data_IF_463798968422
#
_entry.id   IF_463798968422
#
_cell.length_a   1.000
_cell.length_b   1.000
_cell.length_c   1.000
_cell.angle_alpha   90.00
_cell.angle_beta   90.00
_cell.angle_gamma   90.00
#
_symmetry.space_group_name_H-M   'P 1'
#
loop_
_entity.id
_entity.type
_entity.pdbx_description
1 polymer ?
#
# COMPACT_ATOMS: atom_id res chain seq x y z
N UNK A 1 -15.73 2.36 13.74
CA UNK A 1 -14.48 3.78 13.51
C UNK A 1 -13.25 3.53 13.23
N UNK A 2 -12.38 2.33 13.85
CA UNK A 2 -11.23 1.92 13.05
C UNK A 2 -11.34 1.37 11.96
N UNK A 3 -12.26 0.65 11.78
CA UNK A 3 -12.31 -0.24 10.40
C UNK A 3 -12.48 0.67 9.53
N UNK A 4 -13.24 1.72 9.99
CA UNK A 4 -14.02 2.33 8.58
C UNK A 4 -12.59 3.54 8.18
N UNK A 5 -12.18 3.87 8.93
CA UNK A 5 -11.05 4.78 8.72
C UNK A 5 -9.84 3.89 8.00
N UNK A 6 -9.82 2.87 8.50
CA UNK A 6 -8.50 2.11 7.29
C UNK A 6 -8.58 1.71 6.15
N UNK A 7 -10.33 1.48 6.03
CA UNK A 7 -11.10 1.26 4.65
C UNK A 7 -11.09 2.86 3.51
N UNK A 8 -11.38 3.75 4.79
CA UNK A 8 -11.14 4.98 3.54
C UNK A 8 -9.94 5.34 3.30
N UNK A 9 -8.79 5.07 4.22
CA UNK A 9 -7.33 5.27 3.54
C UNK A 9 -7.11 4.29 2.28
N UNK A 10 -7.53 2.93 2.96
CA UNK A 10 -7.41 2.14 1.43
C UNK A 10 -7.78 3.00 0.16
N UNK A 11 -9.61 3.37 -0.01
CA UNK A 11 -10.03 4.06 -1.09
C UNK A 11 -9.48 5.14 -1.51
N UNK A 12 -8.64 6.21 -0.76
CA UNK A 12 -8.33 7.84 -0.74
C UNK A 12 -6.68 6.78 -1.97
N UNK A 13 -5.55 6.12 -1.08
CA UNK A 13 -4.57 5.40 -1.96
C UNK A 13 -5.13 4.78 -3.07
N UNK A 14 -5.69 3.73 -3.22
CA UNK A 14 -6.65 3.02 -4.62
C UNK A 14 -7.01 4.55 -5.56
N UNK A 15 -7.58 5.52 -5.31
CA UNK A 15 -7.83 6.66 -5.85
C UNK A 15 -7.15 7.10 -6.63
N UNK A 16 -6.08 7.94 -5.40
CA UNK A 16 -4.73 8.66 -6.15
C UNK A 16 -4.09 7.74 -7.01
N UNK A 17 -3.56 6.11 -7.26
CA UNK A 17 -2.63 5.43 -7.66
C UNK A 17 -3.37 5.62 -9.40
N UNK A 18 -4.84 5.06 -9.48
CA UNK A 18 -5.96 5.02 -10.03
C UNK A 18 -5.96 6.77 -11.48
N UNK A 19 -5.83 7.45 -10.88
CA UNK A 19 -5.93 8.90 -11.23
C UNK A 19 -4.23 9.19 -11.50
N UNK A 20 -3.54 9.12 -11.14
CA UNK A 20 -1.85 8.69 -11.70
C UNK A 20 -1.84 8.08 -12.89
N UNK A 21 -2.08 6.41 -12.67
CA UNK A 21 -1.89 5.73 -14.04
C UNK A 21 -3.18 6.83 -14.96
N UNK A 22 -3.88 6.70 -15.11
CA UNK A 22 -4.92 7.37 -15.84
C UNK A 22 -4.34 9.01 -16.61
N UNK A 23 -3.63 9.35 -15.85
CA UNK A 23 -3.24 10.51 -16.97
C UNK A 23 -1.82 10.06 -17.27
N UNK A 24 -0.97 9.31 -16.50
CA UNK A 24 0.16 8.57 -17.44
C UNK A 24 -0.54 8.48 -18.69
N UNK A 25 -1.37 7.29 -19.08
CA UNK A 25 -1.98 6.56 -19.69
C UNK A 25 -2.58 7.21 -20.65
N UNK A 26 -3.05 8.26 -20.49
CA UNK A 26 -3.80 9.67 -21.41
C UNK A 26 -2.44 10.25 -21.93
N UNK A 27 -1.56 10.66 -21.45
CA UNK A 27 -0.08 11.17 -21.49
C UNK A 27 0.77 10.45 -23.00
N UNK A 28 0.68 8.92 -22.56
CA UNK A 28 1.49 7.85 -23.42
C UNK A 28 0.69 8.03 -24.64
N UNK A 29 -0.63 7.95 -24.51
CA UNK A 29 -1.83 7.68 -25.73
C UNK A 29 -1.67 8.54 -26.72
N UNK A 30 -1.64 9.93 -26.35
CA UNK A 30 -1.46 11.41 -26.86
C UNK A 30 -0.25 11.52 -27.63
N UNK A 31 1.21 10.77 -27.10
CA UNK A 31 2.27 10.85 -27.62
C UNK A 31 2.89 10.17 -28.62
N UNK A 32 2.50 8.94 -28.23
CA UNK A 32 3.49 7.86 -28.64
C UNK A 32 2.13 6.41 -29.02
N UNK A 33 0.82 6.69 -29.29
CA UNK A 33 0.17 5.85 -29.24
C UNK A 33 -0.14 4.48 -28.21
N UNK A 34 -0.58 3.25 -28.17
CA UNK A 34 -0.34 1.98 -27.30
C UNK A 34 0.40 1.32 -28.62
N UNK A 35 0.27 1.11 -29.70
CA UNK A 35 0.70 -0.17 -30.40
C UNK A 35 -0.47 -0.79 -30.46
N UNK A 36 -0.14 -2.57 -30.38
CA UNK A 36 -0.37 -3.89 -30.62
C UNK A 36 -0.01 -4.24 -29.12
N UNK A 37 -1.88 -4.12 -28.54
CA UNK A 37 -1.37 -4.65 -27.20
C UNK A 37 -2.11 -6.20 -26.76
N UNK A 38 -2.20 -6.36 -28.05
CA UNK A 38 -2.45 -7.66 -28.41
C UNK A 38 -0.90 -9.19 -28.19
N UNK A 39 0.16 -8.58 -28.58
CA UNK A 39 1.35 -8.73 -28.86
C UNK A 39 1.88 -9.63 -26.86
N UNK A 40 2.80 -10.43 -27.14
CA UNK A 40 3.12 -11.01 -25.92
C UNK A 40 4.55 -10.23 -25.32
N UNK A 41 4.30 -9.99 -24.23
CA UNK A 41 5.09 -9.08 -23.46
C UNK A 41 6.23 -9.60 -23.61
N UNK A 42 6.81 -10.35 -23.98
CA UNK A 42 8.38 -11.41 -24.25
C UNK A 42 9.52 -10.38 -25.08
N UNK A 43 8.06 -9.76 -26.40
CA UNK A 43 8.99 -9.07 -27.25
C UNK A 43 8.64 -8.02 -27.17
N UNK A 44 8.88 -7.52 -25.91
CA UNK A 44 9.41 -5.96 -25.22
C UNK A 44 10.52 -6.59 -24.68
N UNK A 45 11.72 -5.82 -25.44
CA UNK A 45 12.89 -5.73 -25.01
C UNK A 45 13.11 -5.65 -23.37
N UNK A 46 12.59 -4.66 -22.12
CA UNK A 46 12.97 -5.01 -21.14
C UNK A 46 12.17 -6.39 -20.43
N UNK A 47 10.93 -7.32 -20.96
CA UNK A 47 10.19 -7.70 -20.58
C UNK A 47 11.02 -9.22 -20.84
N UNK A 48 12.41 -9.82 -21.96
CA UNK A 48 12.56 -10.45 -22.71
C UNK A 48 13.03 -11.82 -21.18
N UNK A 49 13.60 -11.51 -20.30
CA UNK A 49 13.86 -12.31 -18.87
C UNK A 49 12.52 -13.35 -18.18
N UNK A 50 11.39 -12.45 -18.91
CA UNK A 50 10.07 -12.88 -17.97
C UNK A 50 9.61 -14.35 -18.39
N UNK A 51 9.27 -15.19 -17.81
CA UNK A 51 8.91 -16.50 -18.00
C UNK A 51 6.77 -16.21 -17.81
N UNK A 52 5.97 -15.34 -18.23
CA UNK A 52 5.18 -15.02 -17.94
C UNK A 52 4.73 -15.20 -19.44
N UNK A 53 3.43 -16.14 -20.25
CA UNK A 53 3.29 -16.13 -21.36
C UNK A 53 1.92 -15.22 -21.55
N UNK A 54 1.89 -13.68 -21.31
CA UNK A 54 0.49 -12.93 -21.50
C UNK A 54 0.93 -12.15 -22.59
N UNK A 55 0.10 -11.43 -22.40
CA UNK A 55 -0.29 -10.13 -23.30
C UNK A 55 0.35 -8.52 -23.03
N UNK A 56 0.61 -7.68 -23.56
CA UNK A 56 0.67 -6.67 -22.54
C UNK A 56 -0.33 -5.92 -22.23
N UNK A 57 -1.76 -5.68 -23.15
CA UNK A 57 -2.69 -5.84 -21.90
C UNK A 57 -3.00 -6.69 -20.94
N UNK A 58 -2.66 -7.91 -20.96
CA UNK A 58 -2.69 -8.62 -19.35
C UNK A 58 -1.70 -8.19 -18.66
N UNK A 59 -0.87 -8.05 -19.02
CA UNK A 59 0.46 -7.39 -17.90
C UNK A 59 0.33 -5.95 -17.54
N UNK A 60 -0.67 -5.16 -18.12
CA UNK A 60 -1.28 -3.88 -17.64
C UNK A 60 -1.94 -3.87 -16.44
N UNK A 61 -3.30 -4.67 -16.85
CA UNK A 61 -4.19 -4.84 -15.74
C UNK A 61 -3.18 -6.05 -14.22
N UNK A 62 -2.57 -6.55 -14.72
CA UNK A 62 -1.59 -7.58 -13.71
C UNK A 62 -0.87 -6.61 -12.77
N UNK A 63 0.22 -5.61 -13.56
CA UNK A 63 0.74 -4.71 -12.98
C UNK A 63 -0.06 -3.94 -11.82
N UNK A 64 -1.08 -3.18 -12.75
CA UNK A 64 -2.12 -2.25 -12.09
C UNK A 64 -2.51 -3.17 -10.83
N UNK A 65 -3.44 -4.43 -10.68
CA UNK A 65 -3.87 -5.09 -9.61
C UNK A 65 -2.97 -5.11 -8.58
N UNK A 66 -1.53 -5.23 -8.87
CA UNK A 66 -0.27 -5.38 -7.96
C UNK A 66 0.43 -4.12 -7.29
N UNK A 67 0.50 -2.72 -7.98
CA UNK A 67 0.07 -1.69 -7.63
C UNK A 67 -1.04 -1.12 -6.58
N UNK A 68 -1.89 -1.40 -6.70
CA UNK A 68 -3.02 -1.49 -5.68
C UNK A 68 -2.89 -1.97 -4.65
N UNK A 69 -2.26 -3.37 -4.85
CA UNK A 69 -2.42 -4.18 -3.83
C UNK A 69 -0.95 -3.06 -2.34
N UNK A 70 -0.15 -3.27 -3.36
CA UNK A 70 1.27 -2.57 -3.11
C UNK A 70 0.43 -1.19 -1.87
N UNK A 71 -0.06 -0.30 -2.46
CA UNK A 71 -0.88 0.67 -2.15
C UNK A 71 -1.24 0.65 -1.06
N UNK A 72 -2.31 -0.44 -0.89
CA UNK A 72 -3.16 -0.88 0.71
C UNK A 72 -2.22 -0.87 1.69
N UNK A 73 -0.59 -1.86 1.45
CA UNK A 73 -0.31 -2.07 2.05
C UNK A 73 0.55 -0.87 2.84
N UNK A 74 0.79 0.23 2.17
CA UNK A 74 1.32 1.14 2.30
C UNK A 74 0.47 2.09 3.21
N UNK A 75 -0.67 2.36 2.76
CA UNK A 75 -1.40 2.81 3.77
C UNK A 75 -1.84 2.71 5.15
N UNK A 76 -1.85 0.86 5.35
CA UNK A 76 -1.90 0.59 6.41
C UNK A 76 -0.82 0.71 7.01
N UNK A 77 0.63 0.83 6.51
CA UNK A 77 1.35 1.10 7.18
C UNK A 77 1.50 2.54 7.93
N UNK A 78 0.93 3.65 7.29
CA UNK A 78 0.92 4.75 7.53
C UNK A 78 -0.39 4.82 8.40
N UNK A 79 -1.09 4.64 7.88
CA UNK A 79 -2.69 4.24 9.30
C UNK A 79 -2.01 3.56 10.12
N UNK A 80 -1.22 2.35 10.41
CA UNK A 80 -0.56 2.18 12.20
C UNK A 80 -0.05 3.40 12.59
N UNK A 81 1.15 3.88 11.97
CA UNK A 81 1.77 5.12 12.24
C UNK A 81 1.08 6.27 12.93
N UNK A 82 0.39 6.62 12.21
CA UNK A 82 -1.01 7.26 12.65
C UNK A 82 -1.50 7.26 14.32
N UNK A 83 -1.80 5.99 14.04
CA UNK A 83 -2.57 5.48 14.61
C UNK A 83 -1.71 5.47 16.58
N UNK A 84 -0.16 5.23 16.26
CA UNK A 84 0.56 5.25 17.41
C UNK A 84 0.65 6.58 17.70
N UNK A 85 1.05 7.21 16.54
CA UNK A 85 1.82 8.40 17.04
C UNK A 85 0.92 9.54 17.53
N UNK A 86 0.98 10.37 18.21
CA UNK A 86 0.48 11.34 18.90
C UNK A 86 0.20 13.27 18.26
N UNK A 87 1.32 13.16 17.52
CA UNK A 87 1.47 14.54 16.24
C UNK A 87 1.90 14.05 15.45
N UNK A 88 1.58 15.09 14.27
CA UNK A 88 1.97 14.95 12.69
C UNK A 88 3.36 14.74 12.69
N UNK A 89 4.31 15.69 13.54
CA UNK A 89 6.02 15.39 13.11
C UNK A 89 6.40 14.05 13.55
N UNK A 90 5.77 13.39 14.77
CA UNK A 90 6.17 11.93 15.04
C UNK A 90 5.61 10.94 13.95
N UNK A 91 4.54 11.37 13.27
CA UNK A 91 4.58 10.24 12.15
C UNK A 91 5.14 10.10 11.09
N UNK A 92 5.50 11.17 10.36
CA UNK A 92 6.87 11.79 9.20
C UNK A 92 7.69 11.32 10.09
N UNK A 93 8.32 11.54 11.23
CA UNK A 93 9.35 11.20 11.77
C UNK A 93 9.71 9.83 11.68
N UNK A 94 8.69 9.09 12.19
CA UNK A 94 8.51 7.41 11.97
C UNK A 94 8.88 7.17 10.82
N UNK A 95 8.09 7.23 9.90
CA UNK A 95 7.83 7.17 8.42
C UNK A 95 9.16 7.09 8.11
N UNK A 96 9.80 8.65 8.05
CA UNK A 96 11.08 8.34 7.64
C UNK A 96 12.04 7.74 7.73
N UNK A 97 12.74 7.57 9.13
CA UNK A 97 13.35 6.42 9.65
C UNK A 97 12.74 4.62 9.45
N UNK A 98 11.94 4.79 9.05
CA UNK A 98 11.23 3.45 8.41
C UNK A 98 12.08 2.82 7.19
N UNK A 99 11.29 4.42 5.78
CA UNK A 99 11.95 4.35 4.83
C UNK A 99 13.42 4.12 4.70
N UNK A 100 14.28 4.86 5.55
CA UNK A 100 15.59 4.80 5.86
C UNK A 100 16.05 3.55 6.17
N UNK A 101 15.43 3.01 7.33
CA UNK A 101 15.56 1.49 8.02
C UNK A 101 15.57 0.58 6.36
N UNK A 102 14.34 0.28 5.85
CA UNK A 102 14.41 -0.10 4.47
C UNK A 102 15.16 0.28 3.65
N UNK A 103 15.21 0.98 3.05
CA UNK A 103 16.67 1.49 2.38
C UNK A 103 18.13 0.96 2.73
N UNK A 104 18.29 1.01 3.37
CA UNK A 104 19.72 0.26 4.23
C UNK A 104 19.55 -1.52 3.27
N UNK A 105 18.35 -1.81 4.42
CA UNK A 105 18.36 -3.34 4.11
C UNK A 105 18.43 -3.55 2.77
N UNK A 106 17.63 -3.13 1.70
CA UNK A 106 17.23 -3.35 0.51
C UNK A 106 19.03 -3.44 -0.47
N UNK A 107 19.70 -2.06 -0.02
CA UNK A 107 21.30 -1.95 -0.43
C UNK A 107 22.22 -2.14 0.07
N UNK A 108 22.11 -2.64 1.03
CA UNK A 108 23.30 -3.47 1.94
C UNK A 108 23.36 -5.36 1.77
N UNK A 109 21.96 -5.58 2.12
CA UNK A 109 22.19 -7.04 1.46
C UNK A 109 22.12 -7.49 0.31
N UNK A 110 23.21 -8.71 0.03
CA UNK A 110 23.90 -9.26 -1.34
C UNK A 110 22.19 -9.87 -1.59
N UNK A 111 22.21 -10.52 -2.89
CA UNK A 111 21.35 -11.44 -3.09
C UNK A 111 21.54 -12.86 -2.56
N UNK A 112 22.71 -13.43 -2.87
CA UNK A 112 23.38 -14.35 -2.07
C UNK A 112 23.24 -14.32 -0.93
N UNK A 113 22.98 -14.08 0.19
CA UNK A 113 22.84 -14.10 1.71
C UNK A 113 21.66 -14.83 1.46
N UNK A 114 22.03 -15.38 2.79
CA UNK A 114 20.87 -16.26 3.51
C UNK A 114 19.64 -15.23 3.89
N UNK A 115 20.34 -14.12 4.38
CA UNK A 115 18.85 -12.84 4.66
C UNK A 115 18.23 -12.15 3.33
N UNK A 116 18.73 -12.86 2.29
CA UNK A 116 17.83 -12.37 0.67
C UNK A 116 16.43 -12.36 0.88
N UNK A 117 15.71 -12.90 1.24
CA UNK A 117 14.37 -12.96 1.65
C UNK A 117 14.13 -11.70 2.28
N UNK A 118 14.39 -10.68 3.08
CA UNK A 118 14.60 -9.11 3.93
C UNK A 118 14.71 -8.36 2.69
N UNK A 119 15.56 -8.18 1.81
CA UNK A 119 15.73 -7.61 0.93
C UNK A 119 14.74 -7.62 -0.06
N UNK A 120 13.94 -8.85 -0.31
CA UNK A 120 12.55 -8.80 -1.13
C UNK A 120 11.39 -8.48 -0.45
N UNK A 121 11.05 -9.07 0.59
CA UNK A 121 9.66 -8.59 1.40
C UNK A 121 10.52 -7.24 2.28
N UNK A 122 10.66 -5.98 1.34
CA UNK A 122 10.82 -5.06 1.94
C UNK A 122 9.92 -3.88 0.95
N UNK A 123 9.80 -2.66 2.03
CA UNK A 123 8.52 -1.60 1.11
C UNK A 123 9.46 -1.02 -0.69
N UNK A 124 10.90 -0.94 -0.69
CA UNK A 124 11.36 -0.90 -2.11
C UNK A 124 11.29 -1.87 -2.94
N UNK A 125 11.45 -2.71 -2.65
CA UNK A 125 10.92 -4.04 -3.56
C UNK A 125 9.12 -4.04 -3.80
N UNK A 126 8.80 -3.90 -2.85
CA UNK A 126 6.94 -3.56 -3.32
C UNK A 126 6.80 -3.00 -4.28
N UNK A 127 7.61 -1.56 -3.97
CA UNK A 127 7.59 -0.24 -4.73
C UNK A 127 7.94 -0.69 -6.62
N UNK A 128 9.24 -1.90 -6.37
CA UNK A 128 9.72 -1.66 -7.71
C UNK A 128 8.62 -2.83 -8.41
N UNK A 129 7.31 -2.78 -8.51
CA UNK A 129 6.48 -3.79 -9.03
C UNK A 129 7.18 -4.12 -10.35
N UNK A 130 7.77 -3.62 -11.28
CA UNK A 130 8.27 -3.73 -12.42
C UNK A 130 9.14 -4.89 -12.60
N UNK A 131 9.91 -5.05 -11.54
CA UNK A 131 11.32 -6.28 -11.27
C UNK A 131 10.38 -7.60 -11.46
N UNK A 132 9.15 -7.39 -10.50
CA UNK A 132 7.95 -8.95 -10.73
C UNK A 132 8.05 -9.25 -11.79
N UNK A 133 7.59 -8.58 -13.03
CA UNK A 133 7.32 -9.17 -13.91
C UNK A 133 8.63 -9.30 -14.95
N UNK A 134 9.59 -8.47 -15.16
CA UNK A 134 10.59 -8.27 -16.13
C UNK A 134 11.46 -9.52 -15.92
N UNK A 135 11.55 -10.02 -14.78
CA UNK A 135 13.01 -11.28 -15.19
C UNK A 135 12.06 -12.34 -13.96
N UNK A 136 12.74 -13.88 -14.64
CA UNK A 136 12.40 -14.88 -14.04
C UNK A 136 13.21 -14.91 -12.73
N UNK A 137 12.85 -14.65 -11.18
CA UNK A 137 13.56 -14.71 -10.03
C UNK A 137 12.93 -15.79 -9.00
N UNK A 138 14.17 -16.67 -8.24
CA UNK A 138 13.67 -17.19 -7.53
C UNK A 138 14.65 -17.38 -6.24
N UNK A 139 13.98 -17.14 -5.26
CA UNK A 139 14.43 -16.58 -3.71
C UNK A 139 14.80 -17.88 -3.12
N UNK A 140 16.24 -17.88 -2.33
CA UNK A 140 16.28 -18.77 -1.83
C UNK A 140 16.09 -19.03 -0.33
N UNK A 141 14.97 -19.52 -0.36
CA UNK A 141 14.08 -19.55 1.46
C UNK A 141 14.76 -21.18 2.27
N UNK A 142 15.77 -20.78 2.91
CA UNK A 142 16.24 -21.84 3.73
C UNK A 142 16.46 -22.84 3.05
N UNK A 143 17.15 -22.95 1.72
CA UNK A 143 17.76 -23.88 1.09
C UNK A 143 17.38 -24.36 -0.18
N UNK A 144 15.46 -23.68 -0.40
CA UNK A 144 15.00 -24.15 -1.29
C UNK A 144 14.35 -22.84 -2.18
N UNK A 145 14.33 -23.34 -2.88
CA UNK A 145 14.13 -22.41 -4.21
C UNK A 145 12.68 -22.27 -4.60
N UNK A 146 12.28 -20.81 -4.32
CA UNK A 146 11.03 -20.17 -3.96
C UNK A 146 10.41 -18.86 -5.16
N UNK A 147 9.60 -19.22 -6.01
CA UNK A 147 9.41 -18.14 -6.50
C UNK A 147 9.34 -16.88 -6.27
N UNK A 148 9.87 -15.49 -6.73
CA UNK A 148 10.10 -14.32 -6.11
C UNK A 148 8.48 -13.86 -6.40
N UNK A 149 7.31 -14.04 -7.44
CA UNK A 149 5.80 -13.57 -7.68
C UNK A 149 5.22 -14.23 -5.90
N UNK A 150 5.56 -15.65 -5.98
CA UNK A 150 4.79 -16.28 -4.79
C UNK A 150 5.12 -15.61 -3.26
N UNK A 151 6.54 -15.46 -3.28
CA UNK A 151 6.71 -14.64 -2.17
C UNK A 151 6.48 -13.21 -1.86
N UNK A 152 6.69 -12.58 -2.71
CA UNK A 152 5.73 -11.09 -3.20
C UNK A 152 4.34 -10.98 -2.52
N UNK A 153 3.25 -12.00 -3.37
CA UNK A 153 1.81 -11.89 -3.13
C UNK A 153 1.60 -12.23 -1.84
N UNK A 154 2.51 -13.50 -0.97
CA UNK A 154 1.99 -13.69 0.13
C UNK A 154 2.89 -12.91 0.85
N UNK A 155 3.74 -12.24 1.06
CA UNK A 155 3.99 -11.49 1.94
C UNK A 155 3.19 -10.13 1.91
N UNK A 156 3.04 -9.76 0.85
CA UNK A 156 2.27 -8.77 0.64
C UNK A 156 1.19 -8.57 1.42
N UNK A 157 -0.01 -9.74 1.43
CA UNK A 157 -0.75 -10.41 2.02
C UNK A 157 -1.10 -10.38 3.39
N UNK A 158 0.13 -11.23 3.87
CA UNK A 158 0.56 -11.19 5.07
C UNK A 158 0.40 -10.14 5.74
N UNK A 159 1.37 -9.33 5.18
CA UNK A 159 1.64 -7.99 5.70
C UNK A 159 0.20 -6.83 6.25
N UNK A 160 -0.12 -6.99 4.66
CA UNK A 160 -1.81 -6.10 5.14
C UNK A 160 -2.84 -6.56 6.12
N UNK A 161 -2.78 -8.19 6.02
CA UNK A 161 -3.71 -8.62 7.18
C UNK A 161 -2.96 -8.09 8.51
N UNK A 162 -1.89 -8.39 9.12
CA UNK A 162 -1.10 -8.27 10.00
C UNK A 162 -1.64 -6.63 10.26
N UNK A 163 -0.88 -6.04 9.96
CA UNK A 163 -0.81 -4.66 9.94
C UNK A 163 -2.10 -4.09 10.05
N UNK A 164 -3.15 -4.24 9.43
CA UNK A 164 -4.35 -3.68 9.15
C UNK A 164 -5.37 -4.34 11.50
N UNK A 165 -4.97 -5.86 11.18
CA UNK A 165 -5.54 -6.26 12.50
C UNK A 165 -5.11 -5.24 13.90
N UNK A 166 -3.99 -4.98 13.73
CA UNK A 166 -2.52 -4.45 14.57
C UNK A 166 -3.28 -3.02 15.29
N UNK A 167 -3.27 -2.11 14.02
CA UNK A 167 -3.49 -0.78 13.72
C UNK A 167 -5.31 -0.66 14.07
N UNK A 168 -6.20 -1.63 13.63
CA UNK A 168 -7.82 -1.67 14.38
C UNK A 168 -8.04 -2.12 16.14
N UNK A 169 -6.53 -2.91 16.42
CA UNK A 169 -6.72 -3.57 17.85
C UNK A 169 -5.89 -2.51 18.71
N UNK A 170 -5.07 -1.50 18.33
CA UNK A 170 -4.66 -0.22 18.71
C UNK A 170 -6.09 0.53 18.84
N UNK A 171 -6.27 0.99 17.66
CA UNK A 171 -6.77 2.43 17.72
C UNK A 171 -8.25 2.23 18.69
N UNK A 172 -9.29 0.88 18.84
CA UNK A 172 -10.05 0.40 19.89
C UNK A 172 -9.19 0.82 21.59
N UNK A 173 -8.13 -0.05 21.65
CA UNK A 173 -7.77 0.52 23.26
C UNK A 173 -7.31 1.47 23.51
N UNK A 174 -6.74 2.56 22.45
CA UNK A 174 -6.89 4.14 22.63
C UNK A 174 -7.95 5.15 23.10
N UNK A 175 -8.98 4.41 22.28
CA UNK A 175 -10.86 4.91 22.52
C UNK A 175 -10.97 4.71 23.62
N UNK A 176 -10.62 3.41 24.46
CA UNK A 176 -11.12 2.96 25.45
C UNK A 176 -10.75 3.79 26.65
N UNK A 177 -9.38 4.01 26.60
CA UNK A 177 -8.11 4.53 27.68
C UNK A 177 -9.07 6.21 27.59
N UNK A 178 -8.94 6.82 26.33
CA UNK A 178 -9.83 8.20 26.13
C UNK A 178 -10.78 8.60 26.67
N UNK A 179 -11.72 7.31 26.69
CA UNK A 179 -13.44 7.46 27.37
C UNK A 179 -13.18 7.87 28.83
N UNK A 180 -12.37 6.44 29.15
CA UNK A 180 -12.18 6.71 30.82
C UNK A 180 -11.89 8.03 31.45
N UNK A 181 -10.90 8.68 30.74
CA UNK A 181 -10.54 9.64 31.27
C UNK A 181 -11.40 11.45 30.97
N UNK A 182 -12.06 11.53 29.99
CA UNK A 182 -13.33 12.17 29.10
C UNK A 182 -14.79 11.80 30.11
N UNK A 183 -14.60 11.60 31.06
CA UNK A 183 -15.88 11.44 32.39
C UNK A 183 -16.30 12.69 32.94
N UNK A 184 -15.83 13.75 32.73
CA UNK A 184 -15.63 15.07 33.19
C UNK A 184 -15.41 16.23 32.31
N UNK A 185 -16.12 16.44 30.95
CA UNK A 185 -16.28 17.37 30.37
C UNK A 185 -17.76 17.78 30.30
N UNK A 186 -18.77 18.84 30.14
CA UNK A 186 -19.94 19.41 30.25
C UNK A 186 -20.14 18.95 28.84
N UNK A 187 -21.23 18.88 28.29
CA UNK A 187 -22.18 18.89 27.13
C UNK A 187 -21.81 19.96 26.26
N UNK A 188 -21.04 20.32 25.40
CA UNK A 188 -21.09 20.92 24.21
C UNK A 188 -21.97 20.59 23.10
N UNK A 189 -23.27 21.47 23.01
CA UNK A 189 -24.41 21.12 22.22
C UNK A 189 -23.77 21.16 20.87
N UNK A 190 -23.58 20.07 19.92
CA UNK A 190 -23.19 20.61 18.77
C UNK A 190 -24.47 20.46 17.30
N UNK A 191 -25.57 20.99 17.21
CA UNK A 191 -26.36 20.91 16.39
C UNK A 191 -25.78 20.82 14.68
N UNK A 192 -25.45 19.45 14.75
CA UNK A 192 -25.66 19.46 12.99
C UNK A 192 -26.21 17.73 12.34
N UNK A 193 -27.31 18.46 12.11
CA UNK A 193 -28.31 17.32 12.48
C UNK A 193 -27.86 17.08 10.58
N UNK A 194 -26.91 16.41 10.03
CA UNK A 194 -27.09 15.72 9.28
C UNK A 194 -26.83 13.90 9.30
N UNK A 195 -28.32 13.59 8.86
CA UNK A 195 -28.41 12.14 8.83
C UNK A 195 -27.55 11.53 7.74
N UNK A 196 -26.36 11.06 7.60
CA UNK A 196 -26.11 9.61 7.18
C UNK A 196 -25.69 8.58 7.99
N UNK A 197 -26.41 7.58 7.86
CA UNK A 197 -26.64 6.19 8.47
C UNK A 197 -25.24 5.23 8.41
N UNK A 198 -24.33 5.47 7.48
CA UNK A 198 -23.33 5.25 7.31
C UNK A 198 -22.37 5.33 7.42
N UNK A 199 -20.98 5.11 7.85
CA UNK A 199 -20.18 5.54 8.98
C UNK A 199 -18.91 5.57 7.98
N UNK A 200 -18.81 4.92 7.17
CA UNK A 200 -18.22 4.87 6.03
C UNK A 200 -17.90 6.52 4.91
N UNK A 201 -19.08 6.36 4.43
CA UNK A 201 -19.64 7.85 4.07
C UNK A 201 -19.26 8.93 4.51
N UNK A 202 -19.69 8.89 6.06
CA UNK A 202 -19.11 10.13 7.09
C UNK A 202 -17.78 10.16 6.88
N UNK A 203 -17.00 9.28 7.04
CA UNK A 203 -15.42 9.06 6.52
C UNK A 203 -14.42 9.51 6.19
N UNK A 204 -15.10 9.30 4.89
CA UNK A 204 -14.91 9.64 3.42
C UNK A 204 -15.29 11.09 3.20
N UNK A 205 -16.42 11.84 3.43
CA UNK A 205 -16.81 13.14 3.60
C UNK A 205 -15.81 13.82 4.45
N UNK A 206 -15.19 13.45 5.71
CA UNK A 206 -13.99 14.24 6.52
C UNK A 206 -12.99 14.53 5.89
N UNK A 207 -12.66 13.58 4.98
CA UNK A 207 -11.20 13.27 4.47
C UNK A 207 -11.20 13.78 3.64
N UNK A 208 -12.01 13.65 2.52
CA UNK A 208 -12.31 14.62 0.76
C UNK A 208 -12.71 16.05 0.89
N UNK A 209 -13.66 16.30 1.68
CA UNK A 209 -14.59 17.58 2.02
C UNK A 209 -13.99 18.47 3.42
N UNK A 210 -14.20 17.60 3.97
CA UNK A 210 -14.37 18.59 5.75
C UNK A 210 -13.16 19.17 5.55
N UNK A 211 -12.24 18.79 4.96
CA UNK A 211 -10.49 18.61 5.06
C UNK A 211 -9.86 18.90 6.81
N UNK A 212 -10.90 18.15 7.80
CA UNK A 212 -10.41 18.08 8.81
C UNK A 212 -9.99 16.46 9.33
N UNK A 213 -9.35 16.11 8.55
CA UNK A 213 -8.47 14.46 8.69
C UNK A 213 -7.52 14.78 9.97
N UNK A 214 -7.97 14.10 10.82
CA UNK A 214 -7.44 13.45 11.78
C UNK A 214 -7.60 14.05 13.03
#
# INVERSE_FOLDING_TARGET
LGIAKLFTCFAAAMAAEILLYAVNFAISYFTYGFGNLSRQIQSVYEFNGSNLKISVLQYFALFLAAKLAVYCVFAAIIYLVTVVSNTAVKVYGALMITIAAEAVLYYTIPSTSYLCPLKYINILAYANTKDLFANYLNLNLFGKPVNYMAVFVSSALVLLIVISILSVLIFSKQRVIKSRTRKFSLAKFSIFKGRTTNLFLQECYKVFIGGKAL
#
